data_IF_824205374017
#
_entry.id   IF_824205374017
#
_cell.length_a   1.000
_cell.length_b   1.000
_cell.length_c   1.000
_cell.angle_alpha   90.00
_cell.angle_beta   90.00
_cell.angle_gamma   90.00
#
_symmetry.space_group_name_H-M   'P 1'
#
loop_
_entity.id
_entity.type
_entity.pdbx_description
1 polymer ?
#
# COMPACT_ATOMS: atom_id res chain seq x y z
N UNK A 1 -4.76 -4.06 35.05
CA UNK A 1 -6.27 -4.59 34.89
C UNK A 1 -6.95 -3.68 33.61
N UNK A 2 -7.19 -2.22 34.38
CA UNK A 2 -7.97 -2.11 32.22
C UNK A 2 -6.87 -2.10 31.19
N UNK A 3 -5.23 -2.01 31.05
CA UNK A 3 -4.45 -2.07 30.12
C UNK A 3 -4.44 -3.40 30.03
N UNK A 4 -4.63 -4.25 30.55
CA UNK A 4 -4.36 -5.60 30.08
C UNK A 4 -5.85 -6.23 29.28
N UNK A 5 -6.78 -6.06 30.18
CA UNK A 5 -8.13 -6.28 29.49
C UNK A 5 -8.21 -5.53 28.30
N UNK A 6 -7.56 -4.22 27.78
CA UNK A 6 -7.64 -3.74 26.55
C UNK A 6 -6.65 -4.17 25.71
N UNK A 7 -5.30 -4.91 25.86
CA UNK A 7 -4.47 -5.36 25.24
C UNK A 7 -5.18 -6.75 24.47
N UNK A 8 -5.56 -7.86 25.58
CA UNK A 8 -6.17 -8.58 25.06
C UNK A 8 -7.50 -8.65 24.20
N UNK A 9 -8.08 -7.48 24.52
CA UNK A 9 -9.31 -6.84 23.09
C UNK A 9 -8.70 -6.70 22.33
N UNK A 10 -7.85 -5.74 21.85
CA UNK A 10 -7.20 -5.78 20.62
C UNK A 10 -6.16 -6.88 20.00
N UNK A 11 -6.07 -8.27 20.91
CA UNK A 11 -5.06 -9.33 20.50
C UNK A 11 -6.81 -9.97 19.36
N UNK A 12 -7.96 -10.02 20.19
CA UNK A 12 -9.13 -10.68 19.63
C UNK A 12 -9.65 -10.42 18.47
N UNK A 13 -9.28 -8.63 18.08
CA UNK A 13 -9.71 -7.74 17.23
C UNK A 13 -9.07 -8.45 16.04
N UNK A 14 -8.00 -8.06 16.20
CA UNK A 14 -6.81 -9.00 15.34
C UNK A 14 -6.43 -9.99 14.77
N UNK A 15 -7.12 -11.23 15.59
CA UNK A 15 -7.08 -12.31 15.90
C UNK A 15 -9.23 -12.53 15.02
N UNK A 16 -9.89 -11.64 14.71
CA UNK A 16 -11.01 -11.99 14.41
C UNK A 16 -10.60 -11.01 12.65
N UNK A 17 -9.65 -9.99 12.80
CA UNK A 17 -9.50 -9.79 11.35
C UNK A 17 -8.96 -11.01 10.68
N UNK A 18 -7.62 -11.56 11.00
CA UNK A 18 -7.00 -12.32 10.41
C UNK A 18 -7.53 -13.47 10.01
N UNK A 19 -8.59 -14.09 10.44
CA UNK A 19 -10.06 -14.89 10.03
C UNK A 19 -10.55 -14.30 8.53
N UNK A 20 -10.46 -13.88 8.52
CA UNK A 20 -11.32 -13.28 6.98
C UNK A 20 -10.63 -13.96 5.96
N UNK A 21 -11.42 -14.12 4.68
CA UNK A 21 -10.95 -14.61 3.68
C UNK A 21 -9.88 -13.98 3.03
N UNK A 22 -9.66 -12.96 3.46
CA UNK A 22 -8.62 -11.81 2.70
C UNK A 22 -6.82 -12.62 2.77
N UNK A 23 -6.77 -13.43 3.97
CA UNK A 23 -5.77 -13.97 4.56
C UNK A 23 -5.26 -15.33 4.26
N UNK A 24 -6.49 -16.11 4.00
CA UNK A 24 -6.80 -17.57 3.54
C UNK A 24 -5.44 -17.78 3.27
N UNK A 25 -4.25 -17.37 2.20
CA UNK A 25 -3.61 -17.78 1.80
C UNK A 25 -1.95 -17.25 2.26
N UNK A 26 -2.40 -16.55 3.63
CA UNK A 26 -1.59 -15.77 4.19
C UNK A 26 -0.41 -16.26 5.55
N UNK A 27 0.29 -17.10 5.40
CA UNK A 27 1.26 -17.72 6.31
C UNK A 27 2.15 -16.85 7.51
N UNK A 28 1.91 -16.22 9.17
CA UNK A 28 2.49 -15.94 9.77
C UNK A 28 3.43 -16.69 10.32
N UNK A 29 5.08 -16.35 10.31
CA UNK A 29 5.51 -17.25 11.67
C UNK A 29 5.39 -16.29 12.52
N UNK A 30 4.43 -15.52 13.07
CA UNK A 30 4.24 -14.70 14.53
C UNK A 30 3.09 -14.87 14.69
N UNK A 31 3.02 -14.00 16.00
CA UNK A 31 1.06 -14.36 16.84
C UNK A 31 0.75 -13.11 16.36
N UNK A 32 -0.60 -12.93 16.64
CA UNK A 32 -1.14 -11.92 17.18
C UNK A 32 -0.88 -10.66 18.32
N UNK A 33 -0.33 -11.52 19.15
CA UNK A 33 -0.10 -10.75 20.13
C UNK A 33 1.33 -10.20 20.01
N UNK A 34 2.53 -11.28 19.20
CA UNK A 34 3.46 -10.18 19.01
C UNK A 34 3.14 -8.46 18.00
N UNK A 35 2.59 -8.94 17.45
CA UNK A 35 2.02 -7.86 16.40
C UNK A 35 1.37 -6.52 17.66
N UNK A 36 0.85 -6.87 18.17
CA UNK A 36 0.23 -5.44 18.77
C UNK A 36 1.10 -5.13 20.37
N UNK A 37 2.23 -6.18 20.84
CA UNK A 37 2.98 -5.59 21.27
C UNK A 37 4.00 -4.19 20.74
N UNK A 38 3.92 -4.48 19.38
CA UNK A 38 4.75 -3.37 18.62
C UNK A 38 3.91 -2.28 18.08
N UNK A 39 2.78 -2.67 18.25
CA UNK A 39 1.93 -1.47 17.45
C UNK A 39 1.27 -0.37 18.57
N UNK A 40 2.04 0.90 18.54
CA UNK A 40 2.07 1.30 18.96
C UNK A 40 0.92 2.40 18.86
N UNK A 41 -0.34 2.22 19.52
CA UNK A 41 -1.62 3.38 19.71
C UNK A 41 -1.77 3.64 18.05
N UNK A 42 -2.79 3.12 17.74
CA UNK A 42 -4.49 3.94 17.07
C UNK A 42 -3.66 5.13 16.15
N UNK A 43 -3.03 4.83 14.88
CA UNK A 43 -2.76 5.26 13.49
C UNK A 43 -3.56 4.10 12.36
N UNK A 44 -5.05 4.65 12.71
CA UNK A 44 -5.70 4.16 11.70
C UNK A 44 -5.85 4.66 10.54
N UNK A 45 -4.21 4.41 9.99
CA UNK A 45 -3.67 4.99 8.56
C UNK A 45 -4.72 5.05 7.23
N UNK A 46 -4.92 6.38 6.79
CA UNK A 46 -6.20 6.28 5.89
C UNK A 46 -6.16 5.42 4.46
N UNK A 47 -4.80 4.75 4.48
CA UNK A 47 -4.19 3.63 3.33
C UNK A 47 -5.24 2.96 3.40
N UNK A 48 -5.91 2.46 4.43
CA UNK A 48 -7.16 1.22 4.41
C UNK A 48 -7.72 1.29 3.45
N UNK A 49 -8.30 2.02 3.07
CA UNK A 49 -9.63 2.50 2.05
C UNK A 49 -8.99 1.97 0.18
N UNK A 50 -7.86 2.67 0.29
CA UNK A 50 -7.63 2.11 -1.09
C UNK A 50 -7.00 0.92 -1.52
N UNK A 51 -6.40 0.33 -0.55
CA UNK A 51 -5.47 -1.24 -0.50
C UNK A 51 -6.72 -1.79 -0.35
N UNK A 52 -7.36 -1.95 0.65
CA UNK A 52 -9.13 -2.82 0.21
C UNK A 52 -9.67 -2.29 -1.16
N UNK A 53 -9.83 -1.64 -1.68
CA UNK A 53 -10.16 -1.88 -3.48
C UNK A 53 -9.13 -2.31 -4.34
N UNK A 54 -7.83 -1.91 -4.22
CA UNK A 54 -7.02 -2.86 -4.73
C UNK A 54 -7.07 -4.55 -4.86
N UNK A 55 -7.07 -4.94 -3.26
CA UNK A 55 -7.79 -6.48 -3.02
C UNK A 55 -8.63 -6.54 -3.69
N UNK A 56 -10.19 -5.79 -3.41
CA UNK A 56 -11.39 -6.44 -3.87
C UNK A 56 -11.16 -6.41 -6.01
N UNK A 57 -10.25 -5.39 -6.32
CA UNK A 57 -10.26 -5.70 -7.69
C UNK A 57 -10.00 -7.10 -8.04
N UNK A 58 -8.40 -7.25 -7.64
CA UNK A 58 -7.18 -8.55 -7.67
C UNK A 58 -7.86 -9.47 -7.38
N UNK A 59 -9.50 -9.86 -6.79
CA UNK A 59 -10.04 -11.26 -6.74
C UNK A 59 -10.83 -11.28 -7.96
N UNK A 60 -12.02 -9.64 -7.63
CA UNK A 60 -12.26 -9.98 -9.12
C UNK A 60 -11.69 -10.34 -11.17
N UNK A 61 -10.87 -9.82 -10.97
CA UNK A 61 -9.57 -9.97 -11.97
C UNK A 61 -9.24 -11.62 -11.53
N UNK A 62 -8.78 -12.05 -11.02
CA UNK A 62 -8.85 -13.99 -10.24
C UNK A 62 -9.83 -14.69 -10.81
N UNK A 63 -10.92 -14.30 -10.86
CA UNK A 63 -12.31 -14.73 -10.64
C UNK A 63 -12.86 -14.88 -12.26
N UNK A 64 -12.69 -13.66 -12.74
CA UNK A 64 -12.92 -13.26 -14.06
C UNK A 64 -11.93 -13.58 -14.84
N UNK A 65 -10.90 -14.77 -14.72
CA UNK A 65 -9.66 -15.08 -15.82
C UNK A 65 -9.55 -13.87 -16.59
N UNK A 66 -9.50 -12.46 -15.66
CA UNK A 66 -8.68 -11.35 -16.79
C UNK A 66 -7.40 -10.93 -16.29
N UNK A 67 -6.95 -9.87 -17.08
CA UNK A 67 -5.75 -9.31 -16.04
C UNK A 67 -5.75 -7.92 -15.60
N UNK A 68 -5.63 -7.56 -15.11
CA UNK A 68 -5.22 -5.72 -14.88
C UNK A 68 -4.21 -5.24 -15.20
N UNK A 69 -3.80 -4.56 -16.11
CA UNK A 69 -2.33 -4.12 -16.61
C UNK A 69 -2.48 -2.47 -16.47
N UNK A 70 -0.61 -2.43 -16.44
CA UNK A 70 -0.47 -0.82 -16.04
C UNK A 70 0.79 -0.75 -16.73
N UNK A 71 1.60 0.46 -16.66
CA UNK A 71 2.69 0.79 -16.63
C UNK A 71 3.35 1.67 -15.99
N UNK A 72 4.44 2.19 -15.64
CA UNK A 72 5.15 3.04 -14.64
C UNK A 72 4.25 4.43 -14.82
N UNK A 73 3.75 5.02 -13.84
CA UNK A 73 3.71 6.60 -14.31
C UNK A 73 5.09 7.31 -13.32
N UNK A 74 5.54 8.41 -14.67
CA UNK A 74 6.48 9.22 -14.03
C UNK A 74 5.63 10.66 -13.44
N UNK A 75 4.45 11.37 -13.41
CA UNK A 75 3.97 12.28 -12.85
C UNK A 75 2.60 12.43 -12.94
N UNK A 76 2.28 13.37 -12.13
CA UNK A 76 0.77 13.19 -11.53
C UNK A 76 -0.19 13.96 -12.84
N UNK A 77 0.61 14.28 -14.18
CA UNK A 77 -0.20 14.73 -15.63
C UNK A 77 -0.37 13.35 -15.89
N UNK A 78 0.44 12.24 -16.12
CA UNK A 78 0.65 11.59 -16.59
C UNK A 78 -0.44 10.56 -15.82
N UNK A 79 -0.37 10.62 -14.23
CA UNK A 79 -1.44 9.76 -13.69
C UNK A 79 -3.03 10.31 -14.19
N UNK A 80 -2.90 11.57 -14.21
CA UNK A 80 -4.45 11.89 -14.89
C UNK A 80 -4.72 11.55 -16.11
N UNK A 81 -4.22 11.34 -16.60
CA UNK A 81 -4.23 10.84 -18.42
C UNK A 81 -4.38 9.02 -18.07
N UNK A 82 -3.80 8.32 -17.12
CA UNK A 82 -3.53 6.80 -17.15
C UNK A 82 -5.25 6.65 -16.32
N UNK A 83 -5.56 7.28 -15.17
CA UNK A 83 -7.19 7.22 -14.44
C UNK A 83 -8.17 7.08 -15.56
N UNK A 84 -8.18 7.24 -16.49
CA UNK A 84 -9.10 7.48 -17.32
C UNK A 84 -9.33 5.94 -18.50
N UNK A 85 -8.08 5.11 -18.27
CA UNK A 85 -8.62 3.79 -18.76
C UNK A 85 -7.25 3.03 -18.39
N UNK A 86 -6.68 3.04 -16.84
CA UNK A 86 -6.06 1.71 -15.92
C UNK A 86 -6.85 2.15 -14.66
N UNK A 87 -6.63 0.90 -14.52
CA UNK A 87 -7.62 0.35 -12.94
C UNK A 87 -6.38 0.62 -12.22
N UNK A 88 -5.07 0.53 -12.28
CA UNK A 88 -3.95 0.70 -11.35
C UNK A 88 -2.75 0.72 -11.79
N UNK A 89 -1.66 1.81 -11.04
CA UNK A 89 -0.86 2.49 -10.99
C UNK A 89 0.23 1.99 -10.92
N UNK A 90 1.18 1.75 -11.62
CA UNK A 90 2.71 1.10 -11.09
C UNK A 90 3.77 2.51 -10.75
N UNK A 91 4.17 2.35 -10.01
CA UNK A 91 5.63 3.16 -9.61
C UNK A 91 7.07 2.89 -9.40
N UNK A 92 7.49 2.65 -10.88
CA UNK A 92 8.79 2.15 -11.27
C UNK A 92 10.11 2.71 -10.09
N UNK A 93 10.58 2.06 -9.40
CA UNK A 93 12.24 2.13 -8.69
C UNK A 93 13.43 2.72 -9.69
N UNK A 94 13.07 2.53 -11.20
CA UNK A 94 14.09 2.28 -12.50
C UNK A 94 14.04 4.23 -12.54
N UNK A 95 12.23 4.61 -12.74
CA UNK A 95 12.01 5.65 -13.15
C UNK A 95 12.27 6.58 -12.11
N UNK A 96 12.17 6.24 -10.87
CA UNK A 96 12.96 7.26 -9.48
C UNK A 96 14.38 7.40 -9.57
N UNK A 97 14.76 6.42 -9.82
CA UNK A 97 16.50 6.66 -10.01
C UNK A 97 17.04 7.14 -11.14
N UNK A 98 16.34 7.85 -12.08
CA UNK A 98 16.82 8.17 -13.38
C UNK A 98 16.03 10.08 -13.02
N UNK A 99 14.92 10.21 -12.33
CA UNK A 99 13.70 11.31 -12.86
C UNK A 99 13.67 12.08 -11.28
N UNK A 100 14.06 11.37 -10.11
CA UNK A 100 13.42 11.54 -9.17
C UNK A 100 14.00 10.78 -7.75
N UNK A 101 15.24 11.15 -7.65
CA UNK A 101 16.14 11.00 -6.43
C UNK A 101 16.20 11.94 -5.54
N UNK A 102 16.01 11.61 -4.05
CA UNK A 102 15.55 12.77 -3.50
C UNK A 102 16.95 13.74 -2.68
N UNK A 103 17.89 12.95 -3.17
CA UNK A 103 19.00 14.27 -3.48
C UNK A 103 19.40 14.80 -4.69
N UNK A 104 18.59 14.46 -5.79
CA UNK A 104 18.94 15.09 -6.98
C UNK A 104 19.87 14.38 -8.04
N UNK A 105 20.19 13.14 -7.31
CA UNK A 105 21.56 12.51 -8.27
C UNK A 105 20.63 11.86 -9.05
N UNK A 106 21.07 11.97 -10.50
CA UNK A 106 20.43 10.63 -10.89
C UNK A 106 21.35 9.59 -11.30
N UNK A 107 20.59 8.59 -11.41
CA UNK A 107 21.87 7.26 -11.52
C UNK A 107 20.86 5.88 -12.36
N UNK A 108 22.06 4.68 -12.57
CA UNK A 108 21.47 3.71 -12.87
C UNK A 108 20.53 3.14 -11.97
N UNK A 109 19.67 2.05 -12.21
CA UNK A 109 18.62 1.36 -11.61
C UNK A 109 19.67 0.30 -10.19
N UNK A 110 20.38 0.94 -9.17
CA UNK A 110 21.01 -0.17 -8.39
C UNK A 110 20.76 0.46 -7.32
N UNK A 111 19.25 1.00 -7.13
CA UNK A 111 18.75 1.03 -5.47
C UNK A 111 19.93 1.84 -4.77
N UNK A 112 21.09 2.34 -5.48
CA UNK A 112 21.82 3.18 -4.58
C UNK A 112 21.12 4.67 -3.79
N UNK A 113 20.40 4.73 -4.54
CA UNK A 113 19.23 6.51 -4.31
C UNK A 113 19.18 6.21 -2.36
N UNK A 114 18.46 7.34 -2.32
CA UNK A 114 18.05 6.95 -0.61
C UNK A 114 16.92 6.18 -0.26
N UNK A 115 16.60 5.74 0.59
CA UNK A 115 15.19 4.33 0.46
C UNK A 115 13.94 5.29 0.50
N UNK A 116 14.21 6.74 1.36
CA UNK A 116 12.63 7.26 1.54
C UNK A 116 12.57 8.23 -0.54
N UNK A 117 12.88 7.64 -1.13
CA UNK A 117 13.19 8.52 -2.76
C UNK A 117 11.92 7.69 -2.91
N UNK A 118 11.18 6.53 -3.30
CA UNK A 118 10.40 5.90 -3.81
C UNK A 118 8.98 5.90 -3.01
N UNK A 119 9.08 6.20 -1.56
CA UNK A 119 8.44 6.40 -0.43
C UNK A 119 7.60 8.09 -0.71
N UNK A 120 8.30 8.74 -0.65
CA UNK A 120 8.58 10.01 -1.35
C UNK A 120 7.49 10.15 -2.74
N UNK A 121 7.78 9.64 -3.53
CA UNK A 121 6.80 9.72 -4.65
C UNK A 121 5.68 9.50 -4.58
N UNK A 122 5.12 8.17 -3.54
CA UNK A 122 3.83 8.03 -3.28
C UNK A 122 2.66 8.72 -2.24
N UNK A 123 3.88 9.72 -1.50
CA UNK A 123 3.34 10.87 -1.05
C UNK A 123 2.73 11.88 -1.64
N UNK A 124 1.85 11.99 -2.79
CA UNK A 124 1.46 12.82 -2.90
C UNK A 124 0.30 13.30 -2.64
N UNK A 125 -0.08 14.08 -1.02
CA UNK A 125 -0.75 14.35 -0.47
C UNK A 125 -1.96 15.17 -1.09
N UNK A 126 -2.06 15.36 -2.62
CA UNK A 126 -2.64 15.49 -3.48
C UNK A 126 -3.88 14.25 -4.16
N UNK A 127 -3.27 13.37 -4.29
CA UNK A 127 -4.73 12.37 -4.70
C UNK A 127 -5.58 11.81 -3.29
N UNK A 128 -5.81 12.76 -2.55
CA UNK A 128 -6.85 12.82 -1.50
C UNK A 128 -8.36 13.47 -2.17
N UNK A 129 -7.37 14.40 -3.12
CA UNK A 129 -8.90 15.29 -3.13
C UNK A 129 -9.19 15.18 -4.66
N UNK A 130 -8.82 14.33 -5.12
CA UNK A 130 -9.60 14.27 -6.92
C UNK A 130 -9.77 13.02 -7.15
N UNK A 131 -9.94 11.77 -6.52
CA UNK A 131 -10.81 10.87 -7.15
C UNK A 131 -11.72 10.46 -5.95
N UNK A 132 -12.61 11.46 -5.67
CA UNK A 132 -14.23 11.31 -5.50
C UNK A 132 -15.09 11.58 -6.47
N UNK A 133 -15.23 11.23 -7.52
CA UNK A 133 -16.46 11.20 -8.71
C UNK A 133 -16.83 9.81 -8.70
#
# INVERSE_FOLDING_TARGET
>A
MEEERRFEAEVADVETWWSSERFKLTRRPYTARDVVVYVAISSKVMLRTRWLRSCGERSRVTNNGTASRTFGALDPVQVTMMAKHLDTIYVSGWQCSSTHTSTNEPGPDLADYPYDTVPTRLNISSLSSTMTV
#
